data_IF_191412922555
#
_entry.id   IF_191412922555
#
_cell.length_a   1.000
_cell.length_b   1.000
_cell.length_c   1.000
_cell.angle_alpha   90.00
_cell.angle_beta   90.00
_cell.angle_gamma   90.00
#
_symmetry.space_group_name_H-M   'P 1'
#
loop_
_entity.id
_entity.type
_entity.pdbx_description
1 polymer ?
#
# COMPACT_ATOMS: atom_id res chain seq x y z
N UNK A 1 -10.27 2.21 20.50
CA UNK A 1 -10.13 4.30 20.20
C UNK A 1 -11.91 4.40 19.72
N UNK A 2 -12.34 5.56 20.60
CA UNK A 2 -13.79 6.06 20.51
C UNK A 2 -13.80 6.22 18.53
N UNK A 3 -14.73 6.11 18.18
CA UNK A 3 -15.50 6.68 16.75
C UNK A 3 -15.54 7.87 16.47
N UNK A 4 -15.60 8.74 17.83
CA UNK A 4 -16.16 9.88 18.00
C UNK A 4 -14.92 10.54 17.92
N UNK A 5 -14.06 10.08 18.43
CA UNK A 5 -12.65 10.78 18.21
C UNK A 5 -11.84 10.94 17.09
N UNK A 6 -12.00 9.36 16.62
CA UNK A 6 -11.79 9.61 14.75
C UNK A 6 -12.20 10.26 13.73
N UNK A 7 -13.91 10.28 14.51
CA UNK A 7 -14.34 11.38 13.19
C UNK A 7 -14.16 12.76 13.12
N UNK A 8 -14.25 13.29 14.63
CA UNK A 8 -13.74 14.54 14.88
C UNK A 8 -12.05 14.54 14.53
N UNK A 9 -10.89 14.16 14.46
CA UNK A 9 -9.87 14.28 13.69
C UNK A 9 -9.89 14.09 12.03
N UNK A 10 -10.45 13.03 11.36
CA UNK A 10 -11.03 12.94 10.14
C UNK A 10 -11.52 14.42 9.68
N UNK A 11 -12.76 15.12 10.30
CA UNK A 11 -13.02 16.11 10.13
C UNK A 11 -12.35 17.26 9.98
N UNK A 12 -11.39 17.66 11.29
CA UNK A 12 -10.59 18.52 11.66
C UNK A 12 -9.42 18.58 9.94
N UNK A 13 -8.42 17.53 9.75
CA UNK A 13 -8.03 17.54 8.82
C UNK A 13 -8.99 17.71 7.45
N UNK A 14 -9.99 17.42 7.00
CA UNK A 14 -10.55 17.71 5.58
C UNK A 14 -11.03 19.19 5.92
N UNK A 15 -11.19 19.59 6.89
CA UNK A 15 -11.61 21.05 6.94
C UNK A 15 -10.84 22.20 6.74
N UNK A 16 -8.97 21.60 7.09
CA UNK A 16 -7.76 22.11 6.25
C UNK A 16 -8.02 22.47 5.40
N UNK A 17 -8.03 21.25 4.26
CA UNK A 17 -8.41 21.80 3.09
C UNK A 17 -9.29 22.94 2.91
N UNK A 18 -10.22 22.81 2.92
CA UNK A 18 -11.78 24.09 2.66
C UNK A 18 -11.26 25.47 3.34
N UNK A 19 -10.31 25.27 4.26
CA UNK A 19 -9.91 26.79 4.67
C UNK A 19 -8.37 27.12 4.01
N UNK A 20 -7.40 26.39 4.05
CA UNK A 20 -6.12 26.88 3.04
C UNK A 20 -6.32 26.52 1.98
N UNK A 21 -6.56 25.49 0.97
CA UNK A 21 -6.47 25.00 -0.55
C UNK A 21 -7.88 25.69 -1.53
N UNK A 22 -8.73 26.20 -0.71
CA UNK A 22 -10.31 26.75 -1.52
C UNK A 22 -9.96 27.47 -2.97
N UNK A 23 -8.70 28.55 -2.83
CA UNK A 23 -8.57 29.69 -3.59
C UNK A 23 -7.65 29.07 -4.16
N UNK A 24 -6.98 27.85 -4.28
CA UNK A 24 -5.64 27.74 -4.73
C UNK A 24 -5.66 26.10 -5.65
N UNK A 25 -6.66 25.77 -5.60
CA UNK A 25 -7.01 24.22 -6.07
C UNK A 25 -8.29 23.93 -6.33
N UNK A 26 -8.66 23.11 -7.20
CA UNK A 26 -9.80 22.68 -7.32
C UNK A 26 -10.10 21.41 -6.45
N UNK A 27 -11.32 21.20 -5.70
CA UNK A 27 -11.91 20.49 -4.39
C UNK A 27 -10.88 18.82 -4.83
N UNK A 28 -10.97 18.23 -6.10
CA UNK A 28 -10.38 17.13 -6.11
C UNK A 28 -8.95 17.44 -6.02
N UNK A 29 -8.20 18.03 -6.15
CA UNK A 29 -7.02 18.45 -6.39
C UNK A 29 -6.19 18.93 -4.67
N UNK A 30 -7.31 18.79 -3.71
CA UNK A 30 -7.15 18.60 -2.27
C UNK A 30 -6.42 17.78 -2.29
N UNK A 31 -6.37 16.37 -2.22
CA UNK A 31 -5.84 14.87 -1.90
C UNK A 31 -4.61 15.24 -2.15
N UNK A 32 -3.59 15.77 -3.56
CA UNK A 32 -2.71 15.87 -3.69
C UNK A 32 -1.84 16.73 -2.56
N UNK A 33 -2.39 17.35 -1.46
CA UNK A 33 -1.81 18.47 -0.71
C UNK A 33 -1.82 17.60 0.65
N UNK A 34 -3.40 17.28 1.08
CA UNK A 34 -3.87 17.25 2.10
C UNK A 34 -3.11 15.57 3.19
N UNK A 35 -3.30 15.03 2.04
CA UNK A 35 -2.81 13.22 1.96
C UNK A 35 -1.11 13.22 2.39
N UNK A 36 -0.60 13.61 1.30
CA UNK A 36 1.05 13.80 1.35
C UNK A 36 1.50 14.78 3.20
N UNK A 37 0.70 15.26 3.40
CA UNK A 37 0.75 16.44 4.65
C UNK A 37 0.47 15.78 5.59
N UNK A 38 -0.66 14.76 5.97
CA UNK A 38 -1.00 14.04 7.17
C UNK A 38 0.01 13.18 7.14
N UNK A 39 0.44 12.22 6.25
CA UNK A 39 1.66 11.12 6.10
C UNK A 39 2.97 11.71 6.62
N UNK A 40 3.30 12.81 6.08
CA UNK A 40 4.14 13.48 6.73
C UNK A 40 4.39 14.11 8.59
N UNK A 41 3.15 14.28 8.88
CA UNK A 41 3.16 14.95 9.93
C UNK A 41 2.87 13.38 11.15
N UNK A 42 2.35 12.25 10.57
CA UNK A 42 2.40 11.14 11.37
C UNK A 42 3.92 10.41 11.54
N UNK A 43 4.74 10.69 10.42
CA UNK A 43 6.23 10.24 10.40
C UNK A 43 7.12 11.25 11.27
N UNK A 44 6.68 12.66 11.25
CA UNK A 44 7.56 13.72 11.89
C UNK A 44 7.14 13.17 13.38
N UNK A 45 5.93 12.99 14.05
CA UNK A 45 5.74 13.00 15.42
C UNK A 45 5.79 11.33 15.83
N UNK A 46 6.38 10.42 15.30
CA UNK A 46 6.83 9.85 15.46
C UNK A 46 8.59 9.93 15.82
N UNK A 47 8.83 10.14 14.60
CA UNK A 47 10.72 10.74 15.10
C UNK A 47 10.92 11.83 16.09
N UNK A 48 9.93 12.46 16.54
CA UNK A 48 10.09 13.39 17.30
C UNK A 48 10.93 13.15 18.73
N UNK A 49 10.95 12.37 19.40
CA UNK A 49 11.19 12.07 20.23
C UNK A 49 12.93 11.15 20.09
N UNK A 50 13.34 10.31 18.52
CA UNK A 50 14.25 9.85 18.74
C UNK A 50 15.23 10.90 17.53
N UNK A 51 14.86 12.23 17.35
CA UNK A 51 15.37 13.51 16.74
C UNK A 51 16.86 13.60 16.66
N UNK A 52 17.08 13.80 17.80
CA UNK A 52 18.40 14.17 18.35
C UNK A 52 19.75 12.50 18.08
N UNK A 53 18.76 11.66 18.66
CA UNK A 53 19.77 10.47 18.62
C UNK A 53 20.09 10.11 16.78
N UNK A 54 19.19 10.08 16.09
CA UNK A 54 19.60 10.49 14.79
C UNK A 54 20.60 11.32 13.96
N UNK A 55 20.57 12.68 14.50
CA UNK A 55 21.23 13.53 14.24
C UNK A 55 22.68 13.32 14.96
N UNK A 56 23.14 13.00 16.27
CA UNK A 56 24.22 12.58 16.37
C UNK A 56 24.58 11.26 15.84
N UNK A 57 23.95 10.09 15.71
CA UNK A 57 24.33 9.21 14.86
C UNK A 57 25.10 9.65 13.86
N UNK A 58 23.59 10.59 12.84
CA UNK A 58 24.64 10.96 10.89
C UNK A 58 25.98 11.54 11.33
N UNK A 59 26.50 12.34 12.59
CA UNK A 59 27.30 13.20 12.79
C UNK A 59 28.69 12.20 12.73
N UNK A 60 28.46 11.00 14.05
CA UNK A 60 29.44 10.37 13.98
C UNK A 60 29.93 9.37 12.89
N UNK A 61 28.61 8.74 12.21
CA UNK A 61 29.35 7.92 11.16
C UNK A 61 29.83 8.93 9.78
N UNK A 62 29.55 10.44 9.95
CA UNK A 62 29.84 11.06 8.92
C UNK A 62 31.31 11.56 9.00
N UNK A 63 31.87 11.60 10.20
CA UNK A 63 32.67 11.91 10.54
C UNK A 63 34.15 11.02 10.27
N UNK A 64 33.58 9.40 10.38
CA UNK A 64 33.87 8.44 10.43
C UNK A 64 34.02 7.40 8.95
N UNK A 65 33.42 8.21 7.89
CA UNK A 65 33.69 8.73 6.46
C UNK A 65 32.64 7.01 6.17
N UNK A 66 31.56 6.55 6.62
CA UNK A 66 31.20 5.99 6.27
C UNK A 66 29.67 6.16 5.26
N UNK A 67 30.19 5.31 3.98
CA UNK A 67 28.42 5.72 3.20
C UNK A 67 27.36 5.16 3.46
N UNK A 68 27.70 3.98 3.70
CA UNK A 68 26.04 3.09 3.77
C UNK A 68 25.66 3.51 5.15
N UNK A 69 24.75 4.35 5.09
CA UNK A 69 24.20 4.68 6.90
C UNK A 69 22.49 4.31 7.37
N UNK A 70 22.21 3.48 6.57
CA UNK A 70 20.67 3.38 6.56
C UNK A 70 20.49 2.92 7.86
N UNK A 71 20.65 1.26 7.63
CA UNK A 71 20.71 0.78 9.02
C UNK A 71 20.89 1.05 10.41
N UNK A 72 22.18 1.82 10.79
CA UNK A 72 22.26 2.63 11.80
C UNK A 72 21.52 3.47 12.08
N UNK A 73 21.10 4.42 10.76
CA UNK A 73 20.23 5.41 11.27
C UNK A 73 19.13 4.88 11.53
N UNK A 74 18.32 4.00 11.06
CA UNK A 74 16.90 2.97 11.34
C UNK A 74 17.08 2.59 12.95
N UNK A 75 18.37 1.90 13.11
CA UNK A 75 18.01 1.55 14.60
C UNK A 75 18.40 2.82 15.68
N UNK A 76 18.75 4.18 15.22
CA UNK A 76 19.32 5.10 15.99
C UNK A 76 17.69 5.55 16.17
N UNK A 77 16.91 5.59 15.40
CA UNK A 77 15.23 6.44 14.86
C UNK A 77 14.52 5.29 16.02
N UNK A 78 14.80 4.02 15.80
CA UNK A 78 14.05 2.79 16.78
C UNK A 78 12.76 2.46 15.81
N UNK A 79 12.92 3.01 14.73
CA UNK A 79 12.18 2.90 13.09
C UNK A 79 12.54 2.45 12.10
N UNK A 80 11.80 1.82 11.24
CA UNK A 80 12.53 1.28 9.82
C UNK A 80 12.58 2.91 9.11
N UNK A 81 12.68 4.00 9.38
CA UNK A 81 12.68 4.97 8.75
C UNK A 81 13.39 5.87 9.96
N UNK A 82 13.87 7.18 9.08
CA UNK A 82 14.40 8.18 9.48
C UNK A 82 14.25 9.59 9.08
N UNK A 83 14.44 10.93 9.60
CA UNK A 83 14.72 12.18 9.15
C UNK A 83 16.06 12.34 9.89
N UNK A 84 17.16 12.65 8.89
CA UNK A 84 18.47 13.30 9.36
C UNK A 84 18.53 15.08 9.28
N UNK A 85 17.11 15.47 8.60
CA UNK A 85 16.94 16.95 8.49
C UNK A 85 17.32 17.64 9.79
N UNK A 86 17.91 18.75 10.07
CA UNK A 86 17.61 19.79 11.34
C UNK A 86 16.35 20.18 11.93
N UNK A 87 15.19 19.71 11.13
CA UNK A 87 14.15 20.59 11.25
C UNK A 87 12.97 19.38 12.10
N UNK A 88 12.14 19.22 12.51
CA UNK A 88 11.10 18.59 13.03
C UNK A 88 9.50 19.48 12.24
N UNK A 89 8.42 19.39 11.91
CA UNK A 89 7.47 19.61 11.19
C UNK A 89 7.26 21.23 11.92
N UNK A 90 7.04 20.67 13.53
CA UNK A 90 7.17 22.26 14.80
C UNK A 90 8.15 23.18 14.39
N UNK A 91 9.23 23.02 13.73
CA UNK A 91 10.14 23.78 14.35
C UNK A 91 10.22 24.89 13.13
N UNK A 92 9.25 24.47 12.20
CA UNK A 92 8.76 25.39 10.81
C UNK A 92 7.48 26.69 10.84
N UNK A 93 7.26 26.48 11.76
CA UNK A 93 5.78 27.11 12.45
C UNK A 93 6.44 28.78 11.99
N UNK A 94 7.22 28.99 12.43
CA UNK A 94 7.86 30.53 13.43
C UNK A 94 9.00 30.72 12.44
N UNK A 95 8.76 30.81 11.27
CA UNK A 95 9.80 31.28 10.11
C UNK A 95 9.09 32.59 9.54
N UNK A 96 10.57 33.39 9.78
CA UNK A 96 10.48 35.05 9.29
C UNK A 96 10.03 35.60 7.63
N UNK A 97 10.03 33.99 6.87
CA UNK A 97 9.91 34.31 5.42
C UNK A 97 9.34 33.53 4.53
N UNK A 98 8.76 33.35 3.21
CA UNK A 98 8.16 32.74 2.84
C UNK A 98 8.98 31.68 2.32
N UNK A 99 10.04 32.56 1.64
CA UNK A 99 11.38 31.64 1.14
C UNK A 99 12.49 31.11 2.02
N UNK A 100 12.40 31.43 3.34
CA UNK A 100 13.45 30.72 4.07
C UNK A 100 12.22 29.39 4.47
N UNK A 101 11.22 29.59 5.07
CA UNK A 101 10.61 28.62 4.85
C UNK A 101 10.29 27.20 3.86
N UNK A 102 10.12 27.68 2.28
CA UNK A 102 10.02 26.72 1.82
C UNK A 102 11.55 26.24 1.15
N UNK A 103 12.81 26.77 1.71
CA UNK A 103 14.31 26.15 1.82
C UNK A 103 14.21 24.96 2.96
N UNK A 104 13.73 25.64 3.89
CA UNK A 104 13.51 24.49 5.06
C UNK A 104 12.81 23.48 5.15
N UNK A 105 12.08 23.76 4.41
CA UNK A 105 10.64 22.51 4.26
C UNK A 105 11.28 21.60 3.29
N UNK A 106 11.88 22.40 1.91
CA UNK A 106 12.76 21.39 1.24
C UNK A 106 13.86 20.78 1.75
N UNK A 107 14.23 21.40 2.96
CA UNK A 107 15.82 20.32 3.36
C UNK A 107 14.99 19.43 4.21
N UNK A 108 13.80 19.62 5.02
CA UNK A 108 13.24 18.81 5.84
C UNK A 108 12.58 17.83 4.94
N UNK A 109 12.38 17.73 3.87
CA UNK A 109 11.30 16.47 3.09
C UNK A 109 13.19 16.12 2.75
N UNK A 110 14.11 16.12 2.26
CA UNK A 110 15.19 15.96 2.10
C UNK A 110 16.02 15.03 2.93
N UNK A 111 15.64 15.22 4.00
CA UNK A 111 16.25 14.44 5.06
C UNK A 111 15.78 12.96 5.33
N UNK A 112 14.66 12.67 4.92
CA UNK A 112 13.99 11.35 5.05
C UNK A 112 14.53 10.56 4.53
N UNK A 113 14.51 8.68 4.69
CA UNK A 113 14.81 7.90 4.76
C UNK A 113 14.08 7.55 3.24
N UNK A 114 15.46 6.88 2.20
CA UNK A 114 14.65 6.20 1.29
C UNK A 114 13.15 5.91 0.66
N UNK A 115 12.88 5.11 1.69
CA UNK A 115 11.71 4.17 1.76
C UNK A 115 10.43 5.73 1.85
N UNK A 116 10.55 6.76 2.38
CA UNK A 116 9.42 7.93 2.75
C UNK A 116 9.99 8.36 1.20
N UNK A 117 11.36 8.85 0.88
CA UNK A 117 11.33 9.85 -0.35
C UNK A 117 10.49 9.03 -1.63
N UNK A 118 10.43 7.69 -1.50
CA UNK A 118 9.85 6.84 -2.37
C UNK A 118 8.46 7.30 -2.35
N UNK A 119 7.95 7.87 -1.06
CA UNK A 119 6.07 7.53 -0.90
C UNK A 119 6.27 9.10 -1.08
N UNK A 120 7.15 9.94 -1.35
CA UNK A 120 6.90 11.54 -1.37
C UNK A 120 7.16 11.92 -3.31
N UNK A 121 7.86 10.73 -3.54
CA UNK A 121 7.57 11.11 -5.15
C UNK A 121 6.33 10.50 -5.55
N UNK A 122 5.99 9.25 -5.26
CA UNK A 122 4.94 8.69 -5.69
C UNK A 122 3.73 9.52 -5.52
N UNK A 123 3.89 10.39 -4.43
CA UNK A 123 2.86 11.33 -4.32
C UNK A 123 2.99 12.27 -4.86
N UNK A 124 3.69 12.87 -5.60
CA UNK A 124 4.66 14.50 -6.89
C UNK A 124 4.70 15.08 -5.68
N UNK A 125 4.47 14.69 -4.52
CA UNK A 125 4.57 16.44 -3.01
C UNK A 125 5.19 17.30 -3.57
N UNK A 126 6.42 17.20 -3.72
CA UNK A 126 7.23 18.45 -4.00
C UNK A 126 6.51 19.74 -5.54
N UNK A 127 6.07 19.23 -6.29
CA UNK A 127 5.63 19.68 -7.45
C UNK A 127 4.54 20.98 -6.84
N UNK A 128 3.73 20.24 -5.76
CA UNK A 128 2.75 21.61 -4.54
C UNK A 128 3.61 22.15 -4.24
N UNK A 129 5.02 22.10 -3.80
CA UNK A 129 5.77 23.00 -2.76
C UNK A 129 5.40 24.66 -3.40
N UNK A 130 5.98 24.68 -5.03
CA UNK A 130 5.88 26.31 -5.60
C UNK A 130 4.83 27.14 -5.08
N UNK A 131 3.82 26.30 -5.80
CA UNK A 131 2.11 26.98 -5.13
C UNK A 131 1.54 27.24 -4.39
N UNK A 132 1.80 26.09 -3.41
CA UNK A 132 1.82 26.86 -2.00
C UNK A 132 2.47 27.66 -1.32
N UNK A 133 3.72 27.13 -1.25
CA UNK A 133 4.98 28.73 -0.99
C UNK A 133 4.23 29.88 -1.19
N UNK A 134 4.13 29.87 -3.06
CA UNK A 134 3.23 31.27 -3.13
C UNK A 134 2.37 32.11 -2.87
N UNK A 135 1.61 31.44 -2.45
CA UNK A 135 0.30 31.22 -1.70
C UNK A 135 0.36 31.70 -0.31
N UNK A 136 1.13 31.67 -0.18
CA UNK A 136 1.44 31.37 1.74
C UNK A 136 0.54 30.61 2.48
N UNK A 137 0.33 29.35 1.58
CA UNK A 137 -0.34 28.16 2.06
C UNK A 137 0.53 27.52 3.30
N UNK A 138 1.65 26.86 2.74
CA UNK A 138 2.42 26.01 3.27
C UNK A 138 2.96 26.25 4.90
N UNK A 139 3.11 27.65 5.09
CA UNK A 139 2.94 28.20 6.91
C UNK A 139 1.77 27.83 7.61
N UNK A 140 0.45 27.67 7.08
CA UNK A 140 -0.98 27.92 7.62
C UNK A 140 -1.16 25.75 7.89
N UNK A 141 -0.58 25.42 6.43
CA UNK A 141 -0.67 23.65 6.13
C UNK A 141 0.04 23.31 7.74
N UNK A 142 1.10 23.57 7.95
CA UNK A 142 2.14 23.23 9.12
C UNK A 142 1.87 23.94 10.49
N UNK A 143 1.07 25.02 10.36
CA UNK A 143 0.31 25.47 11.83
C UNK A 143 -0.50 24.59 11.93
N UNK A 144 -1.77 24.63 11.16
CA UNK A 144 -2.96 23.44 11.22
C UNK A 144 -2.70 22.06 11.59
N UNK A 145 -2.15 21.47 10.83
CA UNK A 145 -1.34 19.91 11.40
C UNK A 145 -0.11 19.93 12.47
N UNK A 146 0.06 20.62 12.99
CA UNK A 146 0.73 20.52 14.05
C UNK A 146 0.34 21.15 15.59
N UNK A 147 -1.09 21.70 15.07
CA UNK A 147 -2.64 22.44 16.62
C UNK A 147 -2.03 21.04 17.59
N UNK A 148 -1.99 22.01 18.94
CA UNK A 148 -1.95 20.76 19.97
C UNK A 148 -3.39 20.34 20.00
N UNK A 149 -4.38 20.40 19.15
CA UNK A 149 -5.79 20.10 19.50
C UNK A 149 -5.85 18.72 18.21
N UNK A 150 -4.73 18.39 17.26
CA UNK A 150 -4.95 17.27 16.77
C UNK A 150 -3.52 16.56 17.27
N UNK A 151 -3.99 15.41 18.32
CA UNK A 151 -2.63 14.46 18.03
C UNK A 151 -2.39 13.29 17.06
N UNK A 152 -1.81 13.49 16.12
CA UNK A 152 -0.95 12.56 15.61
C UNK A 152 0.31 11.56 16.02
N UNK A 153 0.76 11.95 17.36
CA UNK A 153 1.78 11.32 17.90
C UNK A 153 1.07 9.80 18.04
N UNK A 154 1.71 8.62 18.57
CA UNK A 154 1.66 7.05 18.95
C UNK A 154 0.99 7.53 20.60
N UNK A 155 1.45 8.50 21.36
CA UNK A 155 0.73 8.72 22.26
C UNK A 155 -1.31 9.31 22.13
N UNK A 156 -1.01 9.66 21.28
CA UNK A 156 -2.44 10.63 20.60
C UNK A 156 -3.46 9.24 20.39
N UNK A 157 -2.43 8.81 18.81
CA UNK A 157 -3.59 8.20 17.98
C UNK A 157 -2.72 6.66 18.30
N UNK A 158 -2.97 5.54 17.86
CA UNK A 158 -2.63 4.24 18.04
C UNK A 158 -2.23 3.88 16.24
N UNK A 159 -1.72 3.09 15.58
CA UNK A 159 -1.29 2.89 14.28
C UNK A 159 -3.12 2.49 13.60
N UNK A 160 -3.58 1.83 13.96
CA UNK A 160 -5.21 1.12 13.30
C UNK A 160 -5.65 2.40 13.47
N UNK A 161 -6.16 2.95 14.70
CA UNK A 161 -6.98 4.53 14.44
C UNK A 161 -5.67 5.80 13.41
N UNK A 162 -4.79 5.90 13.28
CA UNK A 162 -4.46 6.39 11.97
C UNK A 162 -4.54 5.75 10.52
N UNK A 163 -4.66 4.41 10.41
CA UNK A 163 -4.68 3.72 9.32
C UNK A 163 -6.66 3.81 8.86
N UNK A 164 -7.08 4.24 10.27
CA UNK A 164 -9.16 3.90 9.92
C UNK A 164 -9.07 5.90 9.84
N UNK A 165 -7.81 7.11 9.78
CA UNK A 165 -8.36 8.23 9.20
C UNK A 165 -7.71 8.27 7.79
N UNK A 166 -6.37 7.37 7.33
CA UNK A 166 -6.18 7.64 5.84
C UNK A 166 -7.55 6.86 4.75
N UNK A 167 -7.90 5.67 5.29
CA UNK A 167 -9.40 5.28 5.01
C UNK A 167 -10.08 6.00 4.47
N UNK A 168 -10.54 7.08 5.60
CA UNK A 168 -11.71 7.54 5.75
C UNK A 168 -11.75 9.05 4.74
N UNK A 169 -9.77 9.66 5.15
CA UNK A 169 -9.78 10.18 3.82
C UNK A 169 -9.53 10.32 2.47
N UNK A 170 -8.88 9.10 2.16
CA UNK A 170 -9.03 8.43 0.71
C UNK A 170 -10.64 8.49 0.51
N UNK A 171 -11.00 7.70 0.99
CA UNK A 171 -12.82 7.91 0.90
C UNK A 171 -13.73 9.39 0.47
N UNK A 172 -13.44 10.03 1.36
CA UNK A 172 -14.19 11.06 0.97
C UNK A 172 -13.08 12.02 0.17
N UNK A 173 -12.40 11.97 -0.65
CA UNK A 173 -11.68 12.51 -1.72
C UNK A 173 -12.34 11.75 -2.97
N UNK A 174 -12.39 10.61 -3.00
CA UNK A 174 -13.23 9.85 -3.77
C UNK A 174 -14.88 9.71 -4.12
N UNK A 175 -15.14 9.91 -3.14
CA UNK A 175 -16.73 10.53 -2.88
C UNK A 175 -16.91 11.90 -3.97
N UNK A 176 -15.86 12.85 -3.64
CA UNK A 176 -15.91 13.79 -4.01
C UNK A 176 -15.42 13.86 -5.63
N UNK A 177 -14.61 13.68 -5.96
CA UNK A 177 -14.21 13.10 -7.19
C UNK A 177 -15.29 12.15 -8.38
N UNK A 178 -16.36 12.06 -8.37
CA UNK A 178 -17.38 11.04 -8.39
C UNK A 178 -16.68 9.46 -9.32
N UNK A 179 -15.56 9.42 -8.54
CA UNK A 179 -14.78 8.18 -9.06
C UNK A 179 -15.46 7.14 -8.65
N UNK A 180 -15.83 5.75 -9.35
CA UNK A 180 -16.79 4.38 -9.09
C UNK A 180 -16.42 4.06 -8.07
N UNK A 181 -16.80 4.28 -6.85
CA UNK A 181 -16.85 3.64 -5.45
C UNK A 181 -16.30 2.20 -5.25
N UNK A 182 -16.76 1.44 -6.11
CA UNK A 182 -16.63 -0.06 -6.02
C UNK A 182 -15.16 -0.37 -6.80
N UNK A 183 -14.90 0.53 -7.31
CA UNK A 183 -13.12 -0.06 -8.06
C UNK A 183 -12.09 0.05 -7.19
N UNK A 184 -11.94 0.98 -6.09
CA UNK A 184 -10.67 1.57 -5.47
C UNK A 184 -10.80 1.18 -4.18
N UNK A 185 -11.83 0.61 -3.40
CA UNK A 185 -12.05 0.36 -1.85
C UNK A 185 -12.93 -1.17 -1.58
N UNK A 186 -12.67 -2.19 -0.84
CA UNK A 186 -13.04 -2.97 -0.58
C UNK A 186 -13.50 -3.03 0.97
N UNK A 187 -15.03 -3.18 1.35
CA UNK A 187 -15.30 -3.05 2.39
C UNK A 187 -14.61 -3.90 3.54
N UNK A 188 -14.59 -2.99 4.53
CA UNK A 188 -13.62 -3.81 5.74
C UNK A 188 -14.70 -5.05 6.19
N UNK A 189 -15.92 -5.78 6.26
CA UNK A 189 -16.55 -6.48 6.39
C UNK A 189 -16.17 -7.61 5.48
N UNK A 190 -16.39 -7.40 3.73
CA UNK A 190 -15.96 -8.18 2.74
C UNK A 190 -14.29 -8.70 3.02
N UNK A 191 -13.70 -7.71 3.40
CA UNK A 191 -12.27 -8.28 3.74
C UNK A 191 -11.90 -9.01 4.69
N UNK A 192 -12.93 -8.72 6.07
CA UNK A 192 -12.81 -9.93 7.05
C UNK A 192 -13.04 -11.36 6.80
N UNK A 193 -14.11 -11.05 6.02
CA UNK A 193 -15.04 -12.51 5.11
C UNK A 193 -13.85 -13.02 4.35
N UNK A 194 -13.02 -12.60 3.69
CA UNK A 194 -11.98 -13.22 2.93
C UNK A 194 -11.16 -13.70 3.57
N UNK A 195 -10.48 -13.08 4.77
CA UNK A 195 -9.39 -13.60 5.24
C UNK A 195 -9.97 -14.51 6.35
N UNK A 196 -11.19 -15.08 6.84
CA UNK A 196 -11.27 -15.88 7.54
C UNK A 196 -11.65 -17.07 6.48
N UNK A 197 -12.17 -17.08 5.00
CA UNK A 197 -12.44 -17.82 4.30
C UNK A 197 -10.71 -18.68 4.40
N UNK A 198 -9.97 -17.80 3.88
CA UNK A 198 -8.23 -18.29 3.98
C UNK A 198 -8.04 -19.28 4.57
N UNK A 199 -8.31 -18.60 5.94
CA UNK A 199 -7.56 -19.18 7.47
C UNK A 199 -8.60 -20.12 8.30
N UNK A 200 -9.83 -19.91 8.55
CA UNK A 200 -10.47 -20.87 9.17
C UNK A 200 -10.68 -22.53 8.58
N UNK A 201 -10.62 -22.98 7.56
CA UNK A 201 -10.44 -24.07 7.25
C UNK A 201 -9.63 -24.76 7.44
N UNK A 202 -8.26 -24.15 7.53
CA UNK A 202 -6.77 -24.41 7.49
C UNK A 202 -6.54 -24.33 9.17
N UNK A 203 -7.14 -23.77 10.15
CA UNK A 203 -6.75 -23.24 11.25
C UNK A 203 -5.88 -24.62 12.14
N UNK A 204 -6.72 -25.57 11.88
CA UNK A 204 -5.98 -26.82 12.93
C UNK A 204 -4.37 -27.03 12.38
N UNK A 205 -4.28 -26.47 11.01
CA UNK A 205 -3.02 -27.17 10.40
C UNK A 205 -1.75 -25.87 10.57
N UNK A 206 -2.54 -24.68 10.98
CA UNK A 206 -1.47 -23.80 11.39
C UNK A 206 -0.27 -23.62 11.86
N UNK A 207 0.95 -24.17 11.79
CA UNK A 207 1.77 -23.95 12.56
C UNK A 207 2.55 -23.20 13.08
N UNK A 208 3.55 -23.15 14.01
CA UNK A 208 4.57 -21.82 14.44
C UNK A 208 5.03 -21.76 13.50
N UNK A 209 5.52 -20.44 13.13
CA UNK A 209 6.63 -20.17 12.05
C UNK A 209 5.76 -18.68 11.25
N UNK A 210 6.78 -19.10 10.30
CA UNK A 210 6.75 -17.38 9.54
C UNK A 210 5.64 -17.79 7.92
N UNK A 211 4.74 -16.61 8.15
CA UNK A 211 3.89 -17.14 6.49
C UNK A 211 4.27 -15.48 5.91
N UNK A 212 4.06 -16.02 4.71
CA UNK A 212 3.60 -14.78 3.37
C UNK A 212 2.34 -14.38 3.17
N UNK A 213 2.32 -13.35 3.39
CA UNK A 213 0.69 -12.57 2.83
C UNK A 213 1.38 -11.75 1.22
N UNK A 214 0.06 -12.48 0.40
CA UNK A 214 0.23 -11.52 -1.07
C UNK A 214 -0.86 -10.79 -1.46
N UNK A 215 -0.89 -9.59 -1.93
CA UNK A 215 -1.88 -9.30 -2.73
C UNK A 215 -1.34 -8.38 -4.36
N UNK A 216 -1.52 -8.89 -5.44
CA UNK A 216 -1.03 -8.30 -6.10
C UNK A 216 -2.08 -6.95 -6.86
N UNK A 217 -2.98 -6.05 -6.16
CA UNK A 217 -3.83 -5.40 -6.55
C UNK A 217 -4.40 -4.36 -5.15
N UNK A 218 -3.04 -4.30 -4.11
CA UNK A 218 -2.90 -4.08 -3.11
C UNK A 218 -4.35 -2.82 -2.19
N UNK A 219 -4.19 -1.55 -3.34
CA UNK A 219 -4.75 -0.38 -3.41
C UNK A 219 -3.84 0.11 -1.85
N UNK A 220 -4.80 0.32 -0.60
CA UNK A 220 -4.16 1.10 0.64
C UNK A 220 -3.81 0.21 1.47
N UNK A 221 -3.37 -1.27 1.36
CA UNK A 221 -3.10 -2.49 2.22
C UNK A 221 -3.98 -2.50 2.88
N UNK A 222 -4.94 -2.24 3.50
CA UNK A 222 -6.62 -2.87 3.90
C UNK A 222 -6.45 -4.55 3.98
N UNK A 223 -6.72 -4.89 3.05
CA UNK A 223 -6.40 -6.34 2.60
C UNK A 223 -5.65 -7.43 3.74
N UNK A 224 -4.26 -6.97 3.48
CA UNK A 224 -3.14 -7.40 3.59
C UNK A 224 -3.10 -7.24 5.27
N UNK A 225 -3.39 -6.16 6.04
CA UNK A 225 -3.15 -5.72 7.41
C UNK A 225 -4.28 -6.71 8.08
N UNK A 226 -5.49 -6.69 7.20
CA UNK A 226 -6.93 -7.30 8.44
C UNK A 226 -6.46 -8.94 7.84
N UNK A 227 -5.49 -9.18 6.88
CA UNK A 227 -5.49 -10.76 7.15
C UNK A 227 -4.14 -10.95 8.46
N UNK A 228 -3.59 -10.10 8.23
CA UNK A 228 -1.96 -10.36 9.38
C UNK A 228 -2.89 -10.10 10.65
N UNK A 229 -4.04 -9.60 11.19
CA UNK A 229 -4.89 -9.53 12.21
C UNK A 229 -5.82 -10.66 12.35
N UNK A 230 -6.19 -11.11 11.33
CA UNK A 230 -7.10 -12.33 11.33
C UNK A 230 -5.74 -13.59 11.63
N UNK A 231 -5.34 -14.03 10.77
CA UNK A 231 -4.11 -14.50 11.82
C UNK A 231 -3.14 -14.54 12.83
N UNK A 232 -2.79 -13.30 12.88
CA UNK A 232 -2.11 -13.28 14.85
C UNK A 232 -3.52 -13.93 15.70
N UNK A 233 -4.42 -13.20 15.41
CA UNK A 233 -5.39 -13.51 16.46
C UNK A 233 -6.26 -15.02 16.32
N UNK A 234 -6.28 -15.91 15.48
CA UNK A 234 -6.57 -17.51 14.95
C UNK A 234 -5.21 -17.92 15.89
N UNK A 235 -4.10 -17.76 15.53
CA UNK A 235 -2.83 -18.13 16.27
C UNK A 235 -2.71 -17.99 17.42
N UNK A 236 -3.04 -17.04 18.07
CA UNK A 236 -2.77 -16.65 19.45
C UNK A 236 -4.63 -18.00 20.46
N UNK A 237 -5.39 -18.02 19.76
CA UNK A 237 -6.59 -18.73 19.58
C UNK A 237 -6.15 -20.09 19.65
N UNK A 238 -4.85 -20.81 18.88
CA UNK A 238 -4.66 -22.32 18.80
C UNK A 238 -3.18 -22.09 19.54
N UNK A 239 -2.60 -21.27 20.77
CA UNK A 239 -1.26 -21.58 21.36
C UNK A 239 -0.18 -21.47 20.31
N UNK A 240 -0.32 -20.65 18.86
CA UNK A 240 1.20 -20.97 17.83
C UNK A 240 1.56 -19.29 18.02
N UNK A 241 3.05 -19.02 17.65
CA UNK A 241 3.62 -17.96 17.44
C UNK A 241 3.71 -18.43 15.75
N UNK A 242 2.89 -17.08 15.57
CA UNK A 242 3.07 -16.92 13.90
C UNK A 242 3.34 -15.27 13.53
N UNK A 243 4.86 -15.99 12.80
CA UNK A 243 5.08 -13.96 11.96
C UNK A 243 4.66 -14.14 10.48
N UNK A 244 4.15 -12.99 10.11
CA UNK A 244 3.67 -12.60 8.86
C UNK A 244 4.51 -11.53 8.06
N UNK A 245 4.91 -12.15 6.46
CA UNK A 245 5.50 -11.00 5.51
C UNK A 245 4.47 -10.50 4.67
N UNK A 246 4.37 -9.17 4.45
CA UNK A 246 3.35 -9.03 3.65
C UNK A 246 3.62 -8.34 2.46
N UNK A 247 3.36 -9.11 1.44
CA UNK A 247 3.83 -8.67 0.01
C UNK A 247 2.60 -7.98 -0.98
N UNK A 248 2.88 -6.47 -1.38
CA UNK A 248 1.62 -6.18 -2.24
C UNK A 248 2.24 -5.44 -3.40
N UNK A 249 1.54 -5.43 -4.77
CA UNK A 249 1.44 -4.88 -5.41
C UNK A 249 0.32 -3.71 -6.13
N UNK A 250 1.03 -2.67 -6.37
CA UNK A 250 -0.19 -1.73 -6.61
C UNK A 250 0.22 -0.47 -7.82
N UNK A 251 -0.51 -0.27 -8.53
CA UNK A 251 -0.08 0.38 -10.47
C UNK A 251 -0.19 1.91 -10.02
N UNK A 252 -1.60 2.27 -8.80
CA UNK A 252 -1.56 3.55 -8.64
C UNK A 252 -0.59 4.25 -7.40
N UNK A 253 0.12 5.23 -8.25
CA UNK A 253 1.34 6.07 -7.42
C UNK A 253 1.14 6.30 -5.95
N UNK A 254 -0.49 7.42 -5.81
CA UNK A 254 -0.83 7.65 -4.58
C UNK A 254 -1.26 6.21 -3.50
N UNK A 255 -2.14 5.48 -3.84
CA UNK A 255 -2.95 4.37 -3.33
C UNK A 255 -1.51 3.27 -2.78
N UNK A 256 -0.62 3.61 -3.81
CA UNK A 256 0.73 2.84 -3.31
C UNK A 256 1.50 3.39 -2.04
N UNK A 257 1.62 5.23 -2.19
CA UNK A 257 2.25 5.96 -1.67
C UNK A 257 1.73 6.06 0.19
N UNK A 258 0.38 5.83 -0.05
CA UNK A 258 -0.58 5.52 0.95
C UNK A 258 -0.86 3.99 2.01
N UNK A 259 -0.34 3.50 1.18
CA UNK A 259 0.24 1.74 1.44
C UNK A 259 1.15 1.56 1.57
N UNK A 260 2.54 2.05 2.03
CA UNK A 260 3.53 1.77 2.15
C UNK A 260 3.92 2.99 3.38
N UNK A 261 3.16 3.95 3.53
CA UNK A 261 3.06 4.77 4.55
C UNK A 261 2.37 4.38 5.79
N UNK A 262 1.14 3.42 5.73
CA UNK A 262 0.65 2.90 6.51
C UNK A 262 1.44 1.61 7.14
N UNK A 263 1.56 0.66 6.23
CA UNK A 263 2.96 -0.48 6.80
C UNK A 263 3.75 0.26 7.55
N UNK A 264 4.70 0.96 7.20
CA UNK A 264 5.65 1.58 7.64
C UNK A 264 5.84 2.04 8.96
N UNK A 265 4.25 2.51 9.32
CA UNK A 265 3.98 3.55 10.68
C UNK A 265 3.21 2.41 11.33
N UNK A 266 3.39 0.76 11.11
CA UNK A 266 2.78 -0.53 12.04
C UNK A 266 3.32 -1.23 13.08
N UNK A 267 4.94 -0.60 12.71
CA UNK A 267 6.08 -0.96 13.11
C UNK A 267 6.97 -2.19 12.45
N UNK A 268 5.98 -2.81 11.35
CA UNK A 268 6.84 -4.10 10.48
C UNK A 268 7.44 -3.08 9.44
N UNK A 269 8.06 -2.63 9.68
CA UNK A 269 8.54 -1.71 8.43
C UNK A 269 9.89 -2.27 7.35
N UNK A 270 10.28 -3.71 7.79
CA UNK A 270 10.57 -4.48 6.63
C UNK A 270 9.67 -4.70 5.70
N UNK A 271 7.88 -4.96 6.04
CA UNK A 271 7.00 -5.33 5.45
C UNK A 271 6.86 -4.25 4.33
N UNK A 272 6.94 -2.72 4.63
CA UNK A 272 7.07 -1.91 3.79
C UNK A 272 7.95 -1.83 2.79
N UNK A 273 8.78 -2.38 2.63
CA UNK A 273 10.45 -2.43 1.65
C UNK A 273 9.70 -3.44 0.61
N UNK A 274 8.27 -4.82 0.92
CA UNK A 274 8.36 -5.34 0.50
C UNK A 274 6.93 -5.32 -0.29
N UNK A 275 6.38 -3.71 -0.30
CA UNK A 275 5.55 -3.01 -0.98
C UNK A 275 6.27 -2.34 -2.43
N UNK A 276 5.65 -2.94 -3.55
CA UNK A 276 6.52 -2.39 -5.08
C UNK A 276 5.22 -1.56 -5.79
N UNK A 277 5.05 -0.48 -5.95
CA UNK A 277 3.98 0.48 -6.71
C UNK A 277 4.35 1.59 -7.68
N UNK A 278 3.61 1.95 -8.31
CA UNK A 278 3.85 3.06 -9.01
C UNK A 278 3.33 3.04 -10.68
N UNK A 279 3.42 3.82 -11.37
CA UNK A 279 2.55 3.41 -12.78
C UNK A 279 3.35 2.64 -13.76
N UNK A 280 4.98 2.44 -13.41
CA UNK A 280 5.44 1.33 -14.29
C UNK A 280 5.25 0.14 -13.47
N UNK A 281 4.78 -0.38 -12.71
CA UNK A 281 4.77 -1.88 -11.80
C UNK A 281 3.61 -2.34 -11.86
N UNK A 282 2.89 -2.69 -13.17
CA UNK A 282 1.48 -3.21 -13.38
C UNK A 282 1.73 -4.44 -12.82
N UNK A 283 0.68 -5.43 -12.37
CA UNK A 283 0.92 -6.80 -11.99
C UNK A 283 1.24 -7.67 -12.92
N UNK A 284 0.09 -7.04 -14.46
CA UNK A 284 0.56 -8.01 -15.25
C UNK A 284 1.48 -8.00 -16.14
N UNK A 285 2.07 -6.85 -16.18
CA UNK A 285 3.59 -6.87 -17.16
C UNK A 285 4.93 -6.77 -17.12
N UNK A 286 4.46 -6.46 -15.67
CA UNK A 286 5.76 -5.86 -14.43
C UNK A 286 6.12 -6.48 -13.36
N UNK A 287 5.66 -7.84 -13.45
CA UNK A 287 5.57 -8.36 -11.82
C UNK A 287 7.08 -8.21 -11.00
N UNK A 288 6.34 -7.63 -9.64
CA UNK A 288 7.01 -7.10 -8.52
C UNK A 288 8.05 -8.26 -8.03
N UNK A 289 7.55 -9.37 -7.88
CA UNK A 289 7.89 -11.04 -7.26
C UNK A 289 7.63 -12.00 -8.20
N UNK A 290 9.14 -12.10 -8.97
CA UNK A 290 8.94 -12.91 -10.45
C UNK A 290 9.66 -14.31 -9.53
N UNK A 291 8.83 -15.39 -9.88
CA UNK A 291 9.22 -16.90 -8.99
C UNK A 291 9.04 -17.07 -7.32
N UNK A 292 8.23 -16.08 -6.95
CA UNK A 292 8.26 -15.80 -5.29
C UNK A 292 6.77 -16.76 -5.46
N UNK A 293 6.76 -17.49 -4.18
CA UNK A 293 5.50 -17.85 -3.73
C UNK A 293 5.31 -17.97 -2.47
N UNK A 294 3.94 -17.80 -2.17
CA UNK A 294 3.14 -17.21 -1.17
C UNK A 294 1.96 -17.96 -0.24
N UNK A 295 2.13 -18.07 1.15
CA UNK A 295 1.21 -19.43 1.85
C UNK A 295 0.03 -18.92 1.51
N UNK A 296 -0.38 -17.13 1.72
CA UNK A 296 -1.85 -16.76 1.84
C UNK A 296 -1.89 -16.16 0.41
N UNK A 297 -2.91 -15.43 -0.05
CA UNK A 297 -3.45 -14.46 -0.98
C UNK A 297 -4.65 -14.10 -1.22
N UNK A 298 -4.42 -13.11 -1.41
CA UNK A 298 -5.80 -12.04 -1.11
C UNK A 298 -5.90 -10.77 -1.89
N UNK A 299 -7.10 -10.73 -3.03
CA UNK A 299 -7.00 -9.44 -3.57
C UNK A 299 -8.25 -9.30 -4.30
N UNK A 300 -8.82 -7.73 -4.56
CA UNK A 300 -9.90 -7.40 -5.15
C UNK A 300 -9.12 -6.98 -6.39
N UNK A 301 -8.94 -7.43 -7.10
CA UNK A 301 -8.25 -6.81 -8.73
C UNK A 301 -9.17 -5.83 -9.53
N UNK A 302 -9.01 -4.96 -10.05
CA UNK A 302 -9.55 -4.37 -10.82
C UNK A 302 -11.14 -4.87 -11.85
N UNK A 303 -12.13 -4.76 -12.10
CA UNK A 303 -13.26 -5.14 -12.20
C UNK A 303 -13.37 -4.82 -13.80
N UNK A 304 -13.59 -5.61 -15.22
CA UNK A 304 -13.71 -5.42 -16.80
C UNK A 304 -12.85 -4.35 -17.35
N UNK A 305 -11.87 -4.44 -16.51
CA UNK A 305 -10.72 -3.29 -17.07
C UNK A 305 -9.92 -3.83 -18.52
N UNK A 306 -9.26 -2.82 -19.15
CA UNK A 306 -8.89 -3.15 -20.25
C UNK A 306 -7.23 -3.31 -20.02
N UNK A 307 -6.97 -4.73 -20.67
CA UNK A 307 -5.41 -4.34 -19.93
C UNK A 307 -4.19 -4.38 -21.47
N UNK A 308 -4.78 -3.97 -22.40
CA UNK A 308 -4.50 -3.86 -23.61
C UNK A 308 -2.70 -3.69 -23.59
N UNK A 309 -2.51 -2.35 -23.38
CA UNK A 309 -1.31 -1.60 -22.64
C UNK A 309 -0.68 -3.31 -22.15
N UNK A 310 -0.82 -3.53 -21.06
CA UNK A 310 0.03 -4.75 -20.62
C UNK A 310 0.04 -5.56 -21.21
N UNK A 311 -0.79 -5.92 -22.49
CA UNK A 311 -0.89 -7.24 -23.46
C UNK A 311 0.23 -6.61 -24.16
N UNK A 312 0.54 -5.58 -24.90
CA UNK A 312 1.30 -4.97 -25.78
C UNK A 312 2.46 -4.78 -25.41
N UNK A 313 2.61 -5.00 -24.24
CA UNK A 313 4.24 -4.48 -23.65
C UNK A 313 4.85 -6.32 -23.10
N UNK A 314 3.72 -6.61 -23.08
CA UNK A 314 4.21 -8.94 -23.08
C UNK A 314 3.87 -9.13 -24.85
N UNK A 315 4.29 -9.00 -25.51
CA UNK A 315 4.64 -9.51 -26.81
C UNK A 315 3.32 -9.17 -27.64
N UNK A 316 2.04 -8.94 -27.52
CA UNK A 316 0.90 -9.28 -27.81
C UNK A 316 -0.11 -10.90 -27.45
N UNK A 317 -1.09 -11.05 -28.30
CA UNK A 317 -1.68 -12.49 -27.80
C UNK A 317 -0.98 -13.38 -28.58
N UNK A 318 -0.87 -13.22 -29.72
CA UNK A 318 0.28 -14.19 -30.42
C UNK A 318 2.08 -14.92 -29.96
N UNK A 319 2.50 -13.55 -29.27
CA UNK A 319 3.84 -13.40 -29.00
C UNK A 319 4.40 -13.58 -27.67
N UNK A 320 2.85 -13.80 -26.67
CA UNK A 320 3.17 -13.55 -24.88
C UNK A 320 3.29 -15.38 -24.98
N UNK A 321 4.62 -14.71 -24.33
CA UNK A 321 5.59 -16.07 -23.50
C UNK A 321 5.42 -16.40 -22.08
N UNK A 322 5.03 -15.59 -21.06
CA UNK A 322 4.87 -15.52 -19.81
C UNK A 322 4.26 -16.51 -19.14
N UNK A 323 5.20 -17.11 -18.35
CA UNK A 323 4.87 -18.69 -17.76
C UNK A 323 3.58 -18.56 -17.40
N UNK A 324 3.55 -17.46 -16.36
CA UNK A 324 2.16 -17.39 -15.58
C UNK A 324 0.58 -17.42 -16.91
N UNK A 325 0.66 -17.22 -17.64
CA UNK A 325 0.03 -16.92 -18.73
C UNK A 325 -0.20 -17.99 -20.09
N UNK A 326 0.84 -18.57 -20.31
CA UNK A 326 1.16 -19.72 -21.10
C UNK A 326 1.68 -20.86 -20.54
N UNK A 327 0.84 -21.83 -20.40
CA UNK A 327 1.27 -22.79 -18.94
C UNK A 327 1.33 -24.29 -20.25
N UNK A 328 2.33 -25.65 -19.35
CA UNK A 328 1.55 -26.51 -19.67
C UNK A 328 0.52 -27.00 -18.89
N UNK A 329 -0.91 -27.93 -19.73
CA UNK A 329 -1.85 -28.01 -18.96
C UNK A 329 -2.90 -29.15 -19.65
N UNK A 330 -2.71 -30.54 -19.35
CA UNK A 330 -3.55 -31.80 -20.14
C UNK A 330 -2.83 -32.03 -21.04
N UNK A 331 -1.08 -31.68 -21.18
CA UNK A 331 -0.50 -32.57 -22.63
C UNK A 331 -0.30 -31.39 -23.06
N UNK A 332 -0.74 -30.08 -23.62
CA UNK A 332 -0.71 -28.92 -24.21
C UNK A 332 0.30 -28.38 -23.68
N UNK A 333 1.61 -28.15 -24.17
CA UNK A 333 2.31 -27.56 -23.63
C UNK A 333 2.57 -25.98 -23.80
N UNK A 334 1.45 -25.24 -24.57
CA UNK A 334 1.11 -23.66 -25.03
C UNK A 334 0.14 -23.12 -24.69
N UNK A 335 -0.68 -24.12 -23.89
CA UNK A 335 -1.62 -23.73 -23.30
C UNK A 335 -1.98 -22.35 -22.84
N UNK A 336 -3.14 -21.55 -23.18
CA UNK A 336 -3.20 -20.19 -23.32
C UNK A 336 -4.02 -19.61 -22.22
N UNK A 337 -3.87 -18.90 -21.43
CA UNK A 337 -4.76 -18.41 -20.08
C UNK A 337 -5.22 -17.22 -20.66
N UNK A 338 -4.34 -16.13 -21.55
CA UNK A 338 -4.41 -15.19 -22.04
C UNK A 338 -6.27 -14.81 -22.55
N UNK A 339 -6.70 -13.72 -21.82
CA UNK A 339 -7.93 -13.40 -22.15
C UNK A 339 -8.41 -12.17 -22.99
N UNK A 340 -9.24 -11.62 -23.23
CA UNK A 340 -9.84 -11.03 -23.85
C UNK A 340 -9.20 -9.61 -23.13
N UNK A 341 -8.94 -8.75 -24.68
CA UNK A 341 -7.70 -7.42 -23.87
C UNK A 341 -9.21 -6.70 -23.39
N UNK A 342 -10.09 -6.64 -23.27
CA UNK A 342 -11.14 -5.55 -22.71
C UNK A 342 -10.96 -6.22 -21.24
N UNK A 343 -10.80 -7.60 -20.63
CA UNK A 343 -10.79 -7.48 -19.58
C UNK A 343 -9.54 -8.01 -18.62
N UNK A 344 -9.16 -7.65 -18.04
CA UNK A 344 -7.71 -8.77 -17.58
C UNK A 344 -7.96 -9.33 -16.28
N UNK A 345 -9.12 -8.92 -15.13
CA UNK A 345 -9.85 -9.25 -14.20
C UNK A 345 -9.23 -10.86 -13.61
N UNK A 346 -9.47 -11.99 -14.91
CA UNK A 346 -8.94 -13.44 -14.49
C UNK A 346 -7.70 -13.71 -14.50
N UNK A 347 -6.85 -12.50 -15.27
CA UNK A 347 -5.46 -12.82 -15.55
C UNK A 347 -4.61 -12.81 -13.75
N UNK A 348 -5.61 -11.56 -12.88
CA UNK A 348 -5.04 -11.42 -11.35
C UNK A 348 -4.79 -12.59 -10.68
N UNK A 349 -6.20 -13.47 -11.26
CA UNK A 349 -6.42 -14.80 -10.23
C UNK A 349 -5.45 -15.84 -11.02
N UNK A 350 -4.77 -16.11 -12.31
CA UNK A 350 -3.95 -16.83 -12.79
C UNK A 350 -2.77 -16.39 -12.52
N UNK A 351 -2.40 -15.46 -12.48
CA UNK A 351 -0.96 -14.38 -11.68
C UNK A 351 -0.62 -15.04 -10.18
N UNK A 352 -1.81 -15.07 -9.26
CA UNK A 352 -1.87 -15.59 -7.86
C UNK A 352 -1.68 -17.24 -7.99
N UNK A 353 -2.26 -17.73 -8.43
CA UNK A 353 -2.06 -19.53 -8.65
C UNK A 353 -0.83 -19.87 -9.07
N UNK A 354 -0.14 -19.06 -10.11
CA UNK A 354 1.31 -18.91 -10.89
C UNK A 354 2.34 -19.10 -9.28
N UNK A 355 2.02 -18.42 -8.48
CA UNK A 355 2.83 -17.98 -6.97
C UNK A 355 2.51 -19.15 -5.71
N UNK A 356 1.40 -19.90 -6.24
CA UNK A 356 0.79 -20.77 -4.84
C UNK A 356 2.89 -21.71 -4.75
N UNK A 357 2.53 -21.83 -2.93
CA UNK A 357 3.43 -23.30 -3.00
C UNK A 357 2.50 -24.75 -3.12
N UNK A 358 4.08 -25.15 -3.85
CA UNK A 358 3.32 -26.76 -3.91
C UNK A 358 4.14 -27.68 -2.93
N UNK A 359 5.19 -27.35 -2.45
CA UNK A 359 5.85 -28.43 -1.61
C UNK A 359 5.98 -28.34 -0.13
N UNK A 360 5.22 -27.60 0.37
CA UNK A 360 4.88 -27.55 2.08
C UNK A 360 3.69 -28.28 2.04
N UNK A 361 3.06 -28.71 3.77
CA UNK A 361 1.96 -29.69 3.64
C UNK A 361 0.70 -28.78 3.49
N UNK A 362 0.79 -27.21 3.75
CA UNK A 362 -0.44 -26.91 3.78
C UNK A 362 -0.76 -26.58 1.88
N UNK A 363 0.21 -25.84 1.44
CA UNK A 363 0.26 -25.09 0.10
C UNK A 363 -0.07 -24.16 0.25
N UNK A 364 -0.49 -23.39 -0.48
CA UNK A 364 -1.68 -21.80 -0.67
C UNK A 364 -2.78 -22.19 -0.82
N UNK A 365 -3.24 -20.74 0.05
CA UNK A 365 -4.46 -20.55 -0.41
C UNK A 365 -4.94 -19.41 -0.63
N UNK A 366 -5.78 -19.25 -1.64
CA UNK A 366 -6.30 -18.09 -2.62
C UNK A 366 -7.82 -17.63 -2.19
N UNK A 367 -7.49 -16.25 -1.70
CA UNK A 367 -8.96 -15.48 -2.25
C UNK A 367 -9.26 -14.67 -2.79
N UNK A 368 -9.93 -14.30 -3.69
CA UNK A 368 -10.03 -12.82 -4.50
C UNK A 368 -11.46 -12.58 -4.92
N UNK A 369 -11.82 -11.17 -5.14
CA UNK A 369 -12.89 -10.85 -5.50
C UNK A 369 -13.37 -10.72 -7.03
N UNK A 370 -14.81 -11.44 -7.54
CA UNK A 370 -14.95 -11.32 -9.00
C UNK A 370 -15.83 -10.61 -9.08
N UNK A 371 -16.27 -9.82 -10.04
CA UNK A 371 -17.75 -9.96 -10.94
C UNK A 371 -17.84 -11.21 -11.53
N UNK A 372 -19.46 -10.83 -11.36
CA UNK A 372 -20.53 -12.58 -11.87
C UNK A 372 -19.60 -13.02 -13.28
N UNK A 373 -19.08 -11.84 -14.25
CA UNK A 373 -18.45 -12.09 -15.46
C UNK A 373 -17.90 -13.91 -15.53
N UNK A 374 -17.05 -13.50 -14.39
CA UNK A 374 -16.21 -14.37 -14.70
C UNK A 374 -16.41 -15.57 -14.35
N UNK A 375 -17.46 -16.39 -14.02
CA UNK A 375 -18.13 -17.53 -13.92
C UNK A 375 -18.43 -18.19 -14.90
N UNK A 376 -18.95 -17.39 -16.14
CA UNK A 376 -19.48 -17.13 -17.43
C UNK A 376 -19.14 -17.05 -18.60
N UNK A 377 -17.94 -16.30 -18.55
CA UNK A 377 -17.55 -15.48 -19.64
C UNK A 377 -16.47 -16.16 -20.71
N UNK A 378 -16.62 -16.35 -22.29
CA UNK A 378 -15.56 -16.99 -22.94
C UNK A 378 -16.10 -17.83 -23.41
N UNK A 379 -15.60 -18.15 -24.46
CA UNK A 379 -15.91 -19.32 -25.42
C UNK A 379 -15.15 -20.28 -24.91
N UNK A 380 -15.90 -21.84 -25.48
CA UNK A 380 -14.45 -22.69 -25.23
C UNK A 380 -13.35 -22.66 -26.52
N UNK A 381 -11.75 -22.51 -25.14
CA UNK A 381 -10.90 -22.62 -25.53
C UNK A 381 -10.11 -21.32 -25.33
N UNK A 382 -11.06 -20.22 -25.29
CA UNK A 382 -10.44 -18.73 -24.53
C UNK A 382 -9.93 -18.87 -23.03
N UNK A 383 -9.17 -17.35 -23.07
CA UNK A 383 -8.68 -17.48 -21.76
C UNK A 383 -9.38 -17.96 -20.60
N UNK A 384 -10.29 -17.03 -20.86
CA UNK A 384 -11.42 -16.83 -19.32
C UNK A 384 -11.64 -18.36 -19.40
N UNK A 385 -12.31 -19.28 -20.27
CA UNK A 385 -12.59 -20.93 -19.89
C UNK A 385 -11.71 -21.63 -19.79
N UNK A 386 -10.22 -21.50 -20.29
CA UNK A 386 -9.44 -22.09 -20.01
C UNK A 386 -8.98 -22.12 -18.58
N UNK A 387 -8.97 -20.40 -18.25
CA UNK A 387 -8.60 -20.78 -16.56
C UNK A 387 -9.57 -21.25 -15.84
N UNK A 388 -10.50 -21.60 -16.14
CA UNK A 388 -11.69 -21.70 -15.07
C UNK A 388 -11.59 -23.33 -15.47
N UNK A 389 -11.31 -23.88 -16.55
CA UNK A 389 -10.87 -25.42 -16.63
C UNK A 389 -9.84 -25.65 -16.10
N UNK A 390 -8.40 -25.39 -16.31
CA UNK A 390 -7.12 -25.64 -15.76
C UNK A 390 -7.61 -25.17 -13.93
N UNK A 391 -8.45 -24.46 -13.11
CA UNK A 391 -8.13 -24.58 -11.60
C UNK A 391 -9.38 -26.05 -11.88
N UNK A 392 -10.45 -26.17 -12.07
CA UNK A 392 -11.32 -26.90 -12.02
C UNK A 392 -10.62 -28.39 -12.40
N UNK A 393 -10.06 -28.76 -13.16
CA UNK A 393 -9.41 -29.82 -13.84
C UNK A 393 -8.28 -30.37 -12.80
N UNK A 394 -7.80 -29.51 -11.73
CA UNK A 394 -6.52 -29.39 -11.19
C UNK A 394 -6.98 -29.81 -9.72
N UNK A 395 -8.51 -29.56 -9.24
CA UNK A 395 -8.88 -29.45 -8.09
C UNK A 395 -8.79 -28.48 -7.12
N UNK A 396 -8.54 -27.63 -7.76
CA UNK A 396 -8.23 -26.26 -6.76
C UNK A 396 -9.45 -25.08 -6.70
N UNK A 397 -10.13 -25.44 -7.56
CA UNK A 397 -11.46 -24.72 -6.82
C UNK A 397 -12.23 -25.17 -5.58
N UNK A 398 -12.15 -24.60 -4.63
CA UNK A 398 -13.11 -24.83 -3.19
C UNK A 398 -14.24 -23.77 -2.82
N UNK A 399 -14.61 -23.25 -3.14
CA UNK A 399 -15.94 -21.89 -2.80
C UNK A 399 -15.98 -21.00 -3.88
#
# INVERSE_FOLDING_TARGET
MDSSQLSWITNYIWGIADDVLRDLYVRGKYRDVILPMTVLRRLDAVLEESKQAVLDMKAGLDKAGIVEQDAALRQAAGEAFYNTSKFTMRDLKSRASRQQLKADFEAYLDGFSPNVQDILDNFEFRNQIPRLSKADALGTLIEKLTSPDIDLSPAGLDNHGMGSIFEELVRKFNEENNEEAGEHWTPRDAVKLMAQLIFLPVADQIESGTYLLYDGACGTGGMLTVAEDTLQQLSVDHGKEVATHLYGQEINAETYAICKADLLLKGEGDAADNIVGGPEHSTLSNDAFPGREFDFMLSNPPYGKSWKTDLERMGGKKDMRDPRFVIEHAGDFEYSLVTRSSDGQMLFMANMISKMKRGTRLGSRIATVHNGSSLFTGDAGQGESNIRRWIIENDWLEA
#
